data_IF_242374702968
#
_entry.id   IF_242374702968
#
_cell.length_a   1.000
_cell.length_b   1.000
_cell.length_c   1.000
_cell.angle_alpha   90.00
_cell.angle_beta   90.00
_cell.angle_gamma   90.00
#
_symmetry.space_group_name_H-M   'P 1'
#
loop_
_entity.id
_entity.type
_entity.pdbx_description
1 polymer ?
#
# COMPACT_ATOMS: atom_id res chain seq x y z
N UNK A 1 15.07 25.20 11.85
CA UNK A 1 14.87 23.51 11.05
C UNK A 1 13.50 23.53 11.00
N UNK A 2 12.85 23.53 11.77
CA UNK A 2 11.43 22.96 11.44
C UNK A 2 11.01 24.19 10.08
N UNK A 3 11.16 25.65 10.44
CA UNK A 3 10.89 25.85 8.94
C UNK A 3 11.08 25.19 7.27
N UNK A 4 12.22 25.24 7.79
CA UNK A 4 13.59 24.82 5.99
C UNK A 4 12.89 23.40 6.06
N UNK A 5 12.12 22.52 6.96
CA UNK A 5 11.94 21.31 6.94
C UNK A 5 10.38 21.81 5.99
N UNK A 6 9.40 22.39 6.64
CA UNK A 6 8.13 22.64 6.33
C UNK A 6 8.25 23.52 4.72
N UNK A 7 9.21 24.30 4.49
CA UNK A 7 9.71 25.08 3.23
C UNK A 7 9.81 24.09 2.44
N UNK A 8 10.60 23.03 2.79
CA UNK A 8 11.47 21.98 1.53
C UNK A 8 10.09 20.97 1.48
N UNK A 9 9.08 20.46 2.60
CA UNK A 9 8.03 19.61 2.22
C UNK A 9 7.05 20.01 1.66
N UNK A 10 6.91 21.55 1.77
CA UNK A 10 5.83 22.19 0.69
C UNK A 10 6.72 22.11 -1.01
N UNK A 11 7.83 21.77 -1.26
CA UNK A 11 8.63 21.59 -2.46
C UNK A 11 8.45 20.28 -3.09
N UNK A 12 7.24 19.67 -3.22
CA UNK A 12 7.33 18.54 -4.15
C UNK A 12 7.21 19.95 -5.73
N UNK A 13 8.15 19.61 -5.75
CA UNK A 13 8.59 20.76 -7.69
C UNK A 13 7.43 20.23 -8.76
N UNK A 14 6.58 21.21 -8.99
CA UNK A 14 5.76 20.84 -9.92
C UNK A 14 6.02 19.86 -11.16
N UNK A 15 7.82 19.93 -11.33
CA UNK A 15 8.23 19.39 -12.50
C UNK A 15 8.32 17.64 -12.13
N UNK A 16 9.15 17.63 -10.78
CA UNK A 16 8.42 16.18 -9.56
C UNK A 16 7.75 15.36 -9.93
N UNK A 17 6.52 16.07 -9.56
CA UNK A 17 4.91 15.69 -9.84
C UNK A 17 4.96 15.69 -11.66
N UNK A 18 5.49 16.19 -12.52
CA UNK A 18 5.06 15.18 -13.57
C UNK A 18 6.04 14.82 -14.11
N UNK A 19 7.10 14.54 -13.61
CA UNK A 19 7.75 13.39 -13.76
C UNK A 19 7.54 11.94 -13.49
N UNK A 20 6.66 11.68 -12.40
CA UNK A 20 6.17 11.11 -11.28
C UNK A 20 5.00 10.27 -12.97
N UNK A 21 3.95 11.08 -13.09
CA UNK A 21 3.30 10.79 -13.81
C UNK A 21 3.42 10.59 -15.27
N UNK A 22 4.69 10.68 -15.83
CA UNK A 22 5.14 10.09 -17.07
C UNK A 22 6.00 9.55 -16.64
N UNK A 23 5.58 8.86 -15.90
CA UNK A 23 6.94 7.06 -15.29
C UNK A 23 6.08 5.78 -16.53
N UNK A 24 6.43 4.98 -16.73
CA UNK A 24 6.13 3.88 -17.49
C UNK A 24 5.12 3.09 -16.98
N UNK A 25 5.29 2.93 -15.35
CA UNK A 25 4.43 2.35 -15.00
C UNK A 25 2.75 2.72 -14.54
N UNK A 26 3.50 3.98 -13.90
CA UNK A 26 2.18 5.07 -14.38
C UNK A 26 1.21 5.22 -15.55
N UNK A 27 2.29 5.34 -16.99
CA UNK A 27 1.20 5.59 -18.14
C UNK A 27 0.90 4.06 -18.24
N UNK A 28 1.86 3.12 -18.30
CA UNK A 28 0.63 1.82 -18.35
C UNK A 28 -0.57 1.68 -17.98
N UNK A 29 -0.46 1.79 -16.48
CA UNK A 29 -1.65 1.92 -15.99
C UNK A 29 -2.93 2.96 -16.55
N UNK A 30 -2.32 4.06 -17.18
CA UNK A 30 -3.46 5.00 -17.50
C UNK A 30 -4.00 4.37 -19.27
N UNK A 31 -2.69 3.51 -19.60
CA UNK A 31 -2.97 2.68 -20.71
C UNK A 31 -4.07 1.54 -20.61
N UNK A 32 -4.32 1.01 -19.62
CA UNK A 32 -5.01 -0.29 -19.14
C UNK A 32 -6.36 0.21 -18.77
N UNK A 33 -6.36 1.86 -18.02
CA UNK A 33 -7.64 2.47 -17.70
C UNK A 33 -8.33 3.06 -19.07
N UNK A 34 -7.32 3.32 -19.88
CA UNK A 34 -8.09 3.72 -21.38
C UNK A 34 -8.34 2.58 -22.60
N UNK A 35 -7.49 1.71 -22.51
CA UNK A 35 -7.61 0.66 -23.25
C UNK A 35 -9.27 0.27 -22.96
N UNK A 36 -9.74 -0.01 -21.49
CA UNK A 36 -11.04 -0.48 -20.97
C UNK A 36 -12.20 0.66 -21.85
N UNK A 37 -11.86 2.06 -21.61
CA UNK A 37 -12.93 3.14 -21.82
C UNK A 37 -13.21 3.00 -23.45
N UNK A 38 -12.02 2.59 -24.42
CA UNK A 38 -12.13 2.10 -25.76
C UNK A 38 -12.47 1.10 -26.07
N UNK A 39 -13.41 0.10 -25.43
CA UNK A 39 -13.64 -1.36 -24.77
C UNK A 39 -12.67 -2.25 -25.91
N UNK A 40 -10.99 -1.80 -26.02
CA UNK A 40 -10.41 -3.08 -26.25
C UNK A 40 -10.90 -4.51 -25.87
N UNK A 41 -10.20 -5.14 -26.59
CA UNK A 41 -10.08 -6.98 -26.20
C UNK A 41 -8.65 -7.00 -25.19
N UNK A 42 -7.91 -6.21 -25.10
CA UNK A 42 -6.91 -6.42 -24.00
C UNK A 42 -7.12 -6.66 -23.56
N UNK A 43 -6.49 -8.25 -22.54
CA UNK A 43 -6.80 -8.92 -21.80
C UNK A 43 -5.67 -9.42 -20.83
N UNK A 44 -5.23 -9.08 -19.67
CA UNK A 44 -4.27 -10.08 -19.22
C UNK A 44 -5.04 -11.46 -18.16
N UNK A 45 -4.11 -12.34 -18.77
CA UNK A 45 -4.74 -13.98 -18.45
C UNK A 45 -4.66 -13.55 -16.70
N UNK A 46 -5.81 -14.31 -15.70
CA UNK A 46 -5.89 -14.17 -14.30
C UNK A 46 -4.44 -15.39 -13.64
N UNK A 47 -3.60 -16.10 -14.67
CA UNK A 47 -2.32 -16.85 -14.04
C UNK A 47 -1.75 -15.66 -14.27
N UNK A 48 -1.09 -14.59 -15.17
CA UNK A 48 -0.47 -13.67 -15.25
C UNK A 48 -0.18 -12.90 -14.47
N UNK A 49 -1.81 -12.29 -14.00
CA UNK A 49 -1.71 -11.37 -12.68
C UNK A 49 -1.20 -11.67 -11.76
N UNK A 50 -1.87 -13.28 -11.21
CA UNK A 50 -1.51 -13.84 -9.89
C UNK A 50 0.70 -14.29 -9.90
N UNK A 51 0.82 -14.43 -10.78
CA UNK A 51 2.18 -14.75 -10.98
C UNK A 51 3.04 -13.49 -10.65
N UNK A 52 2.75 -12.03 -11.35
CA UNK A 52 2.93 -11.24 -11.36
C UNK A 52 3.20 -10.45 -9.78
N UNK A 53 2.13 -10.65 -9.32
CA UNK A 53 1.86 -10.50 -8.07
C UNK A 53 2.41 -10.76 -6.86
N UNK A 54 3.06 -12.47 -7.51
CA UNK A 54 3.56 -13.23 -6.77
C UNK A 54 5.27 -12.99 -6.67
N UNK A 55 5.79 -12.31 -7.64
CA UNK A 55 7.17 -12.36 -8.01
C UNK A 55 7.25 -10.54 -6.97
N UNK A 56 6.29 -9.81 -7.51
CA UNK A 56 6.61 -8.32 -6.93
C UNK A 56 6.72 -8.48 -5.53
N UNK A 57 6.01 -9.36 -4.90
CA UNK A 57 5.63 -9.48 -3.09
C UNK A 57 6.56 -10.16 -2.87
N UNK A 58 7.56 -11.10 -3.51
CA UNK A 58 8.64 -12.28 -2.69
C UNK A 58 9.70 -10.45 -3.16
N UNK A 59 10.23 -10.29 -4.30
CA UNK A 59 10.92 -9.43 -4.60
C UNK A 59 11.60 -8.36 -3.48
N UNK A 60 10.28 -7.61 -3.29
CA UNK A 60 10.24 -6.32 -2.26
C UNK A 60 10.51 -7.48 -0.42
N UNK A 61 10.23 -8.29 -0.44
CA UNK A 61 10.18 -9.21 0.74
C UNK A 61 11.18 -9.38 1.21
N UNK A 62 12.20 -10.16 -0.15
CA UNK A 62 13.96 -10.73 0.16
C UNK A 62 14.38 -9.46 0.32
N UNK A 63 14.44 -7.99 -0.75
CA UNK A 63 14.76 -6.78 -0.31
C UNK A 63 15.06 -6.04 0.99
N UNK A 64 13.94 -6.17 1.66
CA UNK A 64 13.33 -5.38 2.68
C UNK A 64 13.81 -6.43 4.34
N UNK A 65 14.20 -7.74 3.47
CA UNK A 65 14.63 -8.60 4.63
C UNK A 65 16.49 -8.25 4.87
N UNK A 66 16.70 -8.06 3.41
CA UNK A 66 18.45 -8.15 3.41
C UNK A 66 18.95 -6.52 3.77
N UNK A 67 17.37 -5.55 3.55
CA UNK A 67 17.86 -4.37 4.06
C UNK A 67 17.91 -4.17 5.83
N UNK A 68 16.77 -5.11 6.35
CA UNK A 68 16.61 -5.36 7.64
C UNK A 68 17.94 -5.72 8.61
N UNK A 69 18.48 -6.91 7.74
CA UNK A 69 19.98 -6.97 8.35
C UNK A 69 21.03 -6.22 7.85
N UNK A 70 20.93 -5.00 7.29
CA UNK A 70 21.63 -4.10 7.03
C UNK A 70 22.26 -3.18 8.15
N UNK A 71 20.61 -2.59 8.58
CA UNK A 71 20.37 -1.17 9.38
C UNK A 71 20.00 -2.19 10.71
N UNK A 72 20.55 -3.08 11.05
CA UNK A 72 19.74 -3.82 12.14
C UNK A 72 18.45 -3.17 13.07
N UNK A 73 18.59 -3.56 14.59
CA UNK A 73 17.52 -3.03 15.28
C UNK A 73 17.63 -1.65 15.54
N UNK A 74 16.94 -0.91 15.30
CA UNK A 74 16.79 0.45 15.53
C UNK A 74 15.76 1.16 16.49
N UNK A 75 15.91 2.32 17.33
CA UNK A 75 14.83 2.91 17.48
C UNK A 75 13.79 3.68 16.53
N UNK A 76 14.36 3.74 15.82
CA UNK A 76 13.27 4.36 14.97
C UNK A 76 12.51 3.10 13.80
N UNK A 77 13.42 1.73 13.55
CA UNK A 77 12.66 0.88 13.07
C UNK A 77 10.91 0.48 14.26
N UNK A 78 11.67 0.46 15.57
CA UNK A 78 10.53 -0.03 16.35
C UNK A 78 9.62 1.16 16.80
N UNK A 79 9.62 2.36 16.14
CA UNK A 79 8.59 3.79 16.31
C UNK A 79 8.27 3.62 15.40
N UNK A 80 8.22 3.00 14.03
CA UNK A 80 7.72 2.99 12.79
C UNK A 80 6.79 1.83 12.85
N UNK A 81 7.60 0.25 13.50
CA UNK A 81 6.34 -0.23 13.63
C UNK A 81 5.14 -0.43 14.58
N UNK A 82 4.98 0.29 15.68
CA UNK A 82 4.46 0.93 16.86
C UNK A 82 3.60 2.17 15.55
N UNK A 83 3.91 2.80 15.19
CA UNK A 83 3.49 4.14 14.00
C UNK A 83 2.43 3.11 13.78
N UNK A 84 2.62 2.58 12.93
CA UNK A 84 2.45 1.64 11.53
C UNK A 84 1.11 0.86 11.89
N UNK A 85 1.26 0.27 13.33
CA UNK A 85 -0.01 -0.54 13.92
C UNK A 85 -0.78 0.09 14.63
N UNK A 86 -0.44 1.82 15.09
CA UNK A 86 -1.53 2.50 15.07
C UNK A 86 -2.06 3.10 14.05
N UNK A 87 -1.32 3.62 12.91
CA UNK A 87 -1.69 3.68 11.71
C UNK A 87 -3.38 2.90 11.25
N UNK A 88 -2.40 2.02 11.06
CA UNK A 88 -4.12 0.48 10.86
C UNK A 88 -4.83 -0.17 11.89
N UNK A 89 -4.90 0.64 13.33
CA UNK A 89 -5.49 0.73 13.46
C UNK A 89 -6.95 1.89 13.62
N UNK A 90 -6.09 3.09 13.62
CA UNK A 90 -7.01 4.15 13.77
C UNK A 90 -7.24 4.71 12.30
N UNK A 91 -6.96 4.30 10.86
CA UNK A 91 -7.59 4.86 10.01
C UNK A 91 -9.00 3.98 9.51
N UNK A 92 -8.97 2.71 9.61
CA UNK A 92 -10.31 2.08 9.80
C UNK A 92 -11.78 3.13 10.26
N UNK A 93 -11.22 3.55 11.53
CA UNK A 93 -12.76 4.44 12.73
C UNK A 93 -12.61 5.73 11.56
N UNK A 94 -11.27 6.35 11.08
CA UNK A 94 -11.67 7.44 10.48
C UNK A 94 -12.42 7.46 9.04
N UNK A 95 -12.17 6.36 8.47
CA UNK A 95 -12.89 5.77 7.25
C UNK A 95 -14.47 5.74 7.51
N UNK A 96 -14.41 4.78 8.39
CA UNK A 96 -15.69 4.54 8.86
C UNK A 96 -16.55 5.81 8.61
N UNK A 97 -16.25 6.74 9.93
CA UNK A 97 -16.91 8.05 10.38
C UNK A 97 -16.89 8.92 8.97
N UNK A 98 -16.33 8.42 8.09
CA UNK A 98 -15.88 9.51 6.58
C UNK A 98 -17.09 9.09 5.94
N UNK A 99 -17.03 7.99 5.49
CA UNK A 99 -18.05 7.23 5.05
C UNK A 99 -19.56 7.19 5.54
N UNK A 100 -19.82 6.54 6.75
CA UNK A 100 -21.19 7.14 7.60
C UNK A 100 -21.45 8.45 7.48
N UNK A 101 -20.79 9.54 6.77
CA UNK A 101 -21.00 10.72 7.15
C UNK A 101 -21.73 11.28 5.52
N UNK A 102 -20.44 11.11 5.03
CA UNK A 102 -20.47 11.48 3.50
C UNK A 102 -20.60 10.84 2.61
N UNK A 103 -20.71 9.62 2.92
CA UNK A 103 -20.66 8.39 1.62
C UNK A 103 -21.97 7.67 1.62
N UNK A 104 -23.30 8.00 2.84
CA UNK A 104 -24.10 7.11 2.67
C UNK A 104 -24.20 5.53 2.75
N UNK A 105 -22.99 5.21 3.05
CA UNK A 105 -23.10 3.95 3.15
C UNK A 105 -23.19 2.93 4.30
N UNK A 106 -23.65 2.08 4.27
CA UNK A 106 -24.50 1.43 5.36
C UNK A 106 -23.61 0.87 6.44
N UNK A 107 -23.75 0.61 7.84
CA UNK A 107 -22.44 0.70 9.10
C UNK A 107 -21.48 -0.67 8.78
N UNK A 108 -22.17 -1.52 8.01
CA UNK A 108 -21.04 -2.57 7.95
C UNK A 108 -20.29 -2.92 6.45
N UNK A 109 -20.82 -1.90 5.26
CA UNK A 109 -19.85 -1.39 4.37
C UNK A 109 -18.93 -0.73 4.74
N UNK A 110 -19.01 0.49 5.45
CA UNK A 110 -18.75 1.38 5.88
C UNK A 110 -16.88 0.98 6.85
N UNK A 111 -17.04 -0.34 7.75
CA UNK A 111 -16.99 -1.03 8.16
C UNK A 111 -15.75 -1.69 7.51
N UNK A 112 -16.29 -2.64 6.41
CA UNK A 112 -15.44 -3.02 5.57
C UNK A 112 -14.52 -2.22 4.67
N UNK A 113 -15.18 -1.25 4.03
CA UNK A 113 -14.37 -0.20 2.96
C UNK A 113 -13.07 0.43 4.00
N UNK A 114 -13.60 0.38 4.97
CA UNK A 114 -12.86 1.43 6.42
C UNK A 114 -11.33 0.25 6.69
N UNK A 115 -11.48 -1.03 6.54
CA UNK A 115 -10.59 -1.82 6.57
C UNK A 115 -9.74 -1.82 5.48
N UNK A 116 -10.35 -2.29 4.24
CA UNK A 116 -9.37 -1.26 3.24
C UNK A 116 -8.51 -0.22 3.42
N UNK A 117 -8.95 0.61 3.77
CA UNK A 117 -8.05 2.00 3.97
C UNK A 117 -6.79 1.87 4.81
N UNK A 118 -7.33 1.35 5.88
CA UNK A 118 -6.58 1.23 7.36
C UNK A 118 -5.43 -0.09 6.79
N UNK A 119 -5.68 -1.01 6.02
CA UNK A 119 -4.92 -1.95 5.73
C UNK A 119 -4.17 -1.10 3.99
N UNK A 120 -3.06 -2.08 3.66
CA UNK A 120 -1.83 -0.89 2.68
C UNK A 120 -1.76 -1.74 1.29
N UNK A 121 -1.65 -1.20 0.59
CA UNK A 121 -1.70 -1.54 -1.48
C UNK A 121 0.09 -1.93 -1.11
N UNK A 122 0.13 -2.99 -1.86
CA UNK A 122 1.15 -3.59 -1.88
C UNK A 122 1.52 -2.55 -3.17
N UNK A 123 0.56 -2.52 -4.25
CA UNK A 123 0.52 -1.97 -5.25
C UNK A 123 1.38 -0.24 -5.24
N UNK A 124 0.99 0.22 -4.43
CA UNK A 124 1.27 2.01 -4.30
C UNK A 124 2.70 1.89 -3.97
N UNK A 125 2.66 1.33 -2.90
CA UNK A 125 4.15 1.71 -2.24
C UNK A 125 5.03 0.83 -2.79
N UNK A 126 4.95 0.19 -4.13
CA UNK A 126 5.33 -0.59 -4.44
C UNK A 126 6.50 1.18 -6.17
N UNK A 127 5.11 1.62 -6.59
CA UNK A 127 5.60 2.72 -7.16
C UNK A 127 5.73 3.60 -6.83
N UNK A 128 5.58 3.75 -5.37
CA UNK A 128 6.43 4.90 -4.95
C UNK A 128 7.44 4.77 -4.34
N UNK A 129 8.07 4.15 -4.26
CA UNK A 129 9.30 2.96 -3.83
C UNK A 129 10.02 3.47 -4.88
N UNK A 130 9.47 3.12 -6.54
CA UNK A 130 10.23 3.02 -7.42
C UNK A 130 10.07 4.80 -8.32
N UNK A 131 9.14 5.35 -7.56
CA UNK A 131 9.77 6.72 -7.69
C UNK A 131 10.81 7.34 -7.10
N UNK A 132 10.77 6.92 -5.63
CA UNK A 132 12.05 7.39 -4.48
C UNK A 132 13.08 7.35 -5.14
N UNK A 133 13.66 5.70 -5.82
CA UNK A 133 14.40 5.10 -6.20
C UNK A 133 14.92 5.93 -7.86
N UNK A 134 13.85 6.17 -8.48
CA UNK A 134 14.31 7.32 -9.92
C UNK A 134 14.67 8.84 -9.29
N UNK A 135 14.56 9.26 -8.28
CA UNK A 135 14.42 10.29 -7.88
C UNK A 135 15.77 10.67 -7.37
N UNK A 136 16.65 9.83 -6.67
CA UNK A 136 17.36 9.11 -6.04
C UNK A 136 17.27 9.89 -4.49
N UNK A 137 16.04 9.30 -4.10
CA UNK A 137 16.03 9.69 -2.85
C UNK A 137 15.38 8.43 -2.16
N UNK A 138 16.69 8.28 -1.34
CA UNK A 138 17.01 7.02 0.03
C UNK A 138 15.55 7.00 1.05
N UNK A 139 15.16 5.78 0.84
CA UNK A 139 14.36 5.63 2.13
C UNK A 139 14.78 4.17 3.08
N UNK A 140 13.87 3.90 4.12
CA UNK A 140 14.21 2.62 5.32
C UNK A 140 14.07 1.58 4.80
N UNK A 141 14.75 0.61 4.24
CA UNK A 141 14.64 -0.70 4.03
C UNK A 141 13.68 -1.56 4.59
N UNK A 142 13.45 -1.09 5.55
CA UNK A 142 12.67 -1.55 6.88
C UNK A 142 10.92 -1.38 6.73
N UNK A 143 10.78 -0.31 5.57
CA UNK A 143 9.46 -0.14 5.64
C UNK A 143 8.54 -1.16 4.75
N UNK A 144 9.18 -1.97 4.28
CA UNK A 144 8.39 -3.28 4.10
C UNK A 144 7.62 -3.95 4.63
N UNK A 145 8.63 -4.03 6.10
CA UNK A 145 7.88 -4.95 6.88
C UNK A 145 7.06 -4.21 7.83
N UNK A 146 6.85 -2.30 7.65
CA UNK A 146 5.79 -1.57 8.61
C UNK A 146 4.62 -2.08 7.38
N UNK A 147 4.91 -2.10 6.09
CA UNK A 147 3.76 -2.34 4.98
C UNK A 147 2.82 -3.82 5.67
N UNK A 148 3.65 -4.90 5.57
CA UNK A 148 3.23 -6.14 6.43
C UNK A 148 2.34 -5.95 7.60
N UNK A 149 3.13 -5.61 8.66
CA UNK A 149 2.13 -4.86 9.70
C UNK A 149 1.22 -4.42 10.11
N UNK A 150 1.01 -3.51 9.30
CA UNK A 150 -0.32 -2.59 9.25
C UNK A 150 -1.63 -3.31 8.71
N UNK A 151 -1.30 -4.37 8.01
CA UNK A 151 -2.61 -5.19 6.95
C UNK A 151 -3.25 -6.11 8.22
N UNK A 152 -2.68 -6.59 9.31
CA UNK A 152 -3.25 -7.38 10.34
C UNK A 152 -4.24 -6.44 11.35
N UNK A 153 -3.80 -5.15 11.64
CA UNK A 153 -4.71 -4.50 12.23
C UNK A 153 -5.36 -4.17 12.09
N UNK A 154 -5.52 -3.26 10.58
CA UNK A 154 -6.60 -2.96 10.10
C UNK A 154 -7.94 -4.06 10.04
N UNK A 155 -7.80 -5.26 9.71
CA UNK A 155 -8.28 -6.09 9.31
C UNK A 155 -9.12 -6.71 10.90
N UNK A 156 -8.43 -6.87 11.67
CA UNK A 156 -9.29 -6.91 13.07
C UNK A 156 -10.11 -5.74 13.20
N UNK A 157 -9.47 -4.34 13.39
CA UNK A 157 -10.42 -3.58 13.74
C UNK A 157 -11.84 -3.48 12.66
N UNK A 158 -11.64 -3.92 11.19
CA UNK A 158 -12.36 -3.97 9.97
C UNK A 158 -13.70 -4.72 10.50
N UNK A 159 -13.36 -6.16 10.78
CA UNK A 159 -14.17 -6.99 11.52
C UNK A 159 -14.80 -6.79 12.68
N UNK A 160 -14.23 -6.33 13.49
CA UNK A 160 -14.68 -5.88 14.86
C UNK A 160 -15.62 -5.08 15.06
N UNK A 161 -15.68 -3.73 14.07
CA UNK A 161 -16.52 -2.70 13.07
C UNK A 161 -17.63 -3.29 12.62
N UNK A 162 -17.63 -4.27 11.46
CA UNK A 162 -18.71 -4.76 10.91
C UNK A 162 -19.44 -5.93 12.07
N UNK A 163 -19.09 -7.01 12.66
CA UNK A 163 -19.64 -7.29 14.06
C UNK A 163 -20.62 -6.70 14.81
N UNK A 164 -20.16 -5.60 15.17
CA UNK A 164 -20.53 -4.59 16.31
C UNK A 164 -21.65 -3.68 15.02
N UNK A 165 -22.12 -3.34 13.69
CA UNK A 165 -22.65 -3.04 12.95
C UNK A 165 -23.61 -4.16 12.30
N UNK A 166 -23.67 -5.38 12.32
CA UNK A 166 -23.91 -6.24 11.89
C UNK A 166 -25.39 -6.74 13.02
N UNK A 167 -26.64 -7.51 12.25
CA UNK A 167 -27.36 -8.26 13.29
C UNK A 167 -27.03 -9.62 13.19
N UNK A 168 -26.26 -10.33 11.93
CA UNK A 168 -26.14 -11.42 11.93
C UNK A 168 -24.89 -12.26 13.33
N UNK A 169 -24.90 -13.29 12.72
CA UNK A 169 -23.76 -14.19 13.29
C UNK A 169 -22.36 -13.61 13.27
N UNK A 170 -21.60 -13.19 14.25
CA UNK A 170 -20.80 -12.46 14.73
C UNK A 170 -19.16 -13.21 14.44
N UNK A 171 -18.35 -12.63 13.40
CA UNK A 171 -17.43 -13.43 12.86
C UNK A 171 -16.07 -13.47 14.42
N UNK A 172 -15.87 -14.83 14.38
CA UNK A 172 -14.90 -14.18 15.82
C UNK A 172 -13.35 -14.09 15.24
N UNK A 173 -12.74 -13.02 15.88
CA UNK A 173 -11.80 -12.05 15.41
C UNK A 173 -10.61 -13.37 15.91
N UNK A 174 -10.72 -14.49 16.40
CA UNK A 174 -9.13 -15.21 16.74
C UNK A 174 -9.45 -15.92 15.17
N UNK A 175 -10.32 -16.11 14.74
CA UNK A 175 -10.49 -16.92 13.06
C UNK A 175 -10.00 -15.71 11.86
N UNK A 176 -10.53 -14.31 12.10
CA UNK A 176 -9.60 -13.27 11.21
C UNK A 176 -8.58 -13.55 11.34
N UNK A 177 -7.75 -13.31 12.83
CA UNK A 177 -6.79 -13.48 13.28
C UNK A 177 -5.57 -14.81 12.51
N UNK A 178 -6.04 -15.51 12.40
CA UNK A 178 -5.48 -16.92 11.97
C UNK A 178 -5.66 -16.68 10.33
N UNK A 179 -6.89 -16.16 9.92
CA UNK A 179 -6.58 -16.14 8.14
C UNK A 179 -5.65 -15.19 7.94
N UNK A 180 -5.71 -13.95 8.38
CA UNK A 180 -4.81 -13.09 7.97
C UNK A 180 -3.61 -13.36 7.76
N UNK A 181 -2.63 -14.31 9.11
CA UNK A 181 -2.04 -14.68 9.08
C UNK A 181 -1.43 -15.92 8.09
N UNK A 182 -2.28 -16.88 7.74
CA UNK A 182 -2.35 -17.68 6.71
C UNK A 182 -2.61 -16.96 5.18
N UNK A 183 -2.72 -15.66 5.13
CA UNK A 183 -3.54 -14.95 3.57
C UNK A 183 -1.81 -15.21 3.13
N UNK A 184 -2.16 -16.16 1.47
CA UNK A 184 -1.14 -16.01 0.61
C UNK A 184 -0.41 -14.88 0.74
N UNK A 185 -0.37 -13.97 -0.09
CA UNK A 185 0.64 -12.75 -0.30
C UNK A 185 1.80 -12.05 1.26
N UNK A 186 0.36 -12.48 2.09
CA UNK A 186 1.45 -11.99 3.37
C UNK A 186 2.14 -13.14 3.99
N UNK A 187 2.05 -14.34 3.77
CA UNK A 187 2.95 -15.32 4.28
C UNK A 187 4.10 -15.43 3.40
N UNK A 188 4.07 -14.93 2.12
CA UNK A 188 4.90 -15.00 0.81
C UNK A 188 5.92 -13.35 1.24
N UNK A 189 5.33 -12.87 1.74
CA UNK A 189 5.90 -11.30 1.98
C UNK A 189 6.63 -11.63 3.31
N UNK A 190 6.17 -12.01 3.88
CA UNK A 190 6.91 -12.00 5.80
C UNK A 190 7.63 -12.84 5.55
N UNK A 191 7.12 -14.50 5.04
CA UNK A 191 8.58 -15.25 4.33
C UNK A 191 9.52 -14.88 3.72
N UNK A 192 9.22 -14.05 2.47
CA UNK A 192 10.56 -13.83 1.78
C UNK A 192 11.52 -12.63 2.58
N UNK A 193 10.64 -11.88 3.60
CA UNK A 193 11.82 -11.04 4.39
C UNK A 193 12.13 -11.59 5.23
N UNK A 194 12.26 -12.67 5.76
CA UNK A 194 12.85 -13.85 6.72
C UNK A 194 14.23 -14.44 5.67
N UNK A 195 13.82 -14.59 4.81
CA UNK A 195 14.84 -15.63 3.86
C UNK A 195 15.59 -14.36 3.53
N UNK A 196 15.13 -13.19 3.05
CA UNK A 196 16.35 -12.37 2.83
C UNK A 196 17.24 -11.54 4.13
N UNK A 197 16.69 -11.51 5.11
CA UNK A 197 17.25 -11.08 6.58
C UNK A 197 18.06 -12.20 7.14
N UNK A 198 18.19 -13.35 6.45
CA UNK A 198 18.69 -14.65 6.96
C UNK A 198 20.11 -14.99 5.89
N UNK A 199 19.36 -14.32 4.73
CA UNK A 199 20.77 -14.78 3.44
C UNK A 199 21.47 -13.76 3.38
N UNK A 200 21.12 -12.25 3.68
CA UNK A 200 21.45 -11.12 3.24
C UNK A 200 22.48 -10.42 2.05
N UNK A 201 23.44 -9.92 2.03
CA UNK A 201 23.93 -9.34 0.50
C UNK A 201 24.37 -10.38 -0.18
N UNK A 202 24.56 -11.70 0.53
CA UNK A 202 25.35 -12.56 -0.61
C UNK A 202 24.28 -13.30 -1.45
N UNK A 203 22.88 -13.40 -0.13
CA UNK A 203 22.06 -14.05 -1.10
C UNK A 203 21.47 -12.98 -2.27
N UNK A 204 21.04 -11.59 -1.77
CA UNK A 204 20.71 -10.80 -2.81
C UNK A 204 21.45 -10.77 -4.03
N UNK A 205 22.90 -10.75 -4.12
CA UNK A 205 23.93 -11.35 -5.37
C UNK A 205 23.43 -12.80 -6.05
N UNK A 206 22.66 -13.37 -4.95
CA UNK A 206 22.46 -14.40 -5.96
C UNK A 206 21.03 -14.72 -6.84
N UNK A 207 20.72 -13.63 -6.40
CA UNK A 207 19.28 -13.42 -6.84
C UNK A 207 18.76 -12.24 -7.72
N UNK A 208 19.49 -11.38 -8.08
CA UNK A 208 19.31 -10.17 -8.21
C UNK A 208 19.01 -10.14 -9.63
N UNK A 209 19.91 -10.81 -10.61
CA UNK A 209 19.36 -11.07 -11.62
C UNK A 209 17.96 -11.36 -12.13
N UNK A 210 17.47 -11.87 -11.17
CA UNK A 210 15.81 -12.21 -11.31
C UNK A 210 14.86 -11.27 -10.30
N UNK A 211 15.14 -11.04 -9.12
CA UNK A 211 14.38 -10.41 -8.08
C UNK A 211 14.48 -9.10 -8.44
N UNK A 212 15.92 -8.09 -8.72
CA UNK A 212 15.70 -6.72 -8.89
C UNK A 212 15.92 -6.01 -10.28
N UNK A 213 16.74 -6.81 -11.02
CA UNK A 213 17.07 -6.54 -12.33
C UNK A 213 15.24 -6.12 -13.03
N UNK A 214 14.27 -7.37 -13.19
CA UNK A 214 13.17 -6.87 -14.05
C UNK A 214 11.91 -6.68 -13.50
N UNK A 215 12.28 -6.09 -12.32
CA UNK A 215 11.23 -5.76 -11.21
C UNK A 215 10.69 -4.16 -11.91
N UNK A 216 10.86 -3.18 -12.27
CA UNK A 216 10.23 -2.33 -12.95
C UNK A 216 9.79 -2.44 -14.19
N UNK A 217 10.16 -3.44 -15.11
CA UNK A 217 8.96 -4.05 -16.48
C UNK A 217 7.70 -5.04 -15.93
N UNK A 218 8.30 -6.06 -14.61
CA UNK A 218 7.33 -6.65 -14.41
C UNK A 218 6.08 -6.03 -13.67
N UNK A 219 6.22 -4.82 -12.78
CA UNK A 219 5.55 -3.67 -12.10
C UNK A 219 4.64 -2.70 -13.22
N UNK A 220 5.91 -2.52 -14.21
CA UNK A 220 4.69 -2.25 -16.00
C UNK A 220 3.55 -2.42 -16.16
N UNK A 221 3.41 -4.03 -15.96
CA UNK A 221 3.01 -5.38 -16.65
C UNK A 221 1.67 -5.24 -15.78
N UNK A 222 1.99 -5.03 -14.16
CA UNK A 222 1.01 -5.44 -13.39
C UNK A 222 0.12 -4.06 -13.19
N UNK A 223 0.64 -2.67 -13.68
CA UNK A 223 0.15 -2.32 -13.51
C UNK A 223 -1.00 -1.75 -14.64
N UNK A 224 -0.63 -2.17 -16.15
CA UNK A 224 -1.36 -2.35 -16.93
C UNK A 224 -2.31 -3.63 -16.41
N UNK A 225 -2.52 -4.25 -15.99
CA UNK A 225 -3.80 -5.05 -15.41
C UNK A 225 -4.67 -4.59 -14.43
N UNK A 226 -3.90 -3.82 -13.47
CA UNK A 226 -4.81 -2.76 -12.41
C UNK A 226 -5.30 -1.98 -13.19
N UNK A 227 -4.83 -1.18 -14.32
CA UNK A 227 -5.35 -0.30 -15.15
C UNK A 227 -6.51 -0.73 -15.61
N UNK A 228 -6.95 -2.16 -16.08
CA UNK A 228 -7.70 -2.53 -16.70
C UNK A 228 -9.01 -3.22 -16.10
N UNK A 229 -8.12 -3.45 -14.51
CA UNK A 229 -9.55 -4.05 -13.55
C UNK A 229 -10.50 -2.75 -13.23
N UNK A 230 -9.60 -1.71 -13.31
CA UNK A 230 -9.96 -0.32 -12.17
C UNK A 230 -10.65 0.16 -13.40
N UNK A 231 -10.63 0.07 -14.53
CA UNK A 231 -11.68 0.94 -15.63
C UNK A 231 -12.56 -0.02 -15.60
N UNK A 232 -12.87 -1.53 -15.94
CA UNK A 232 -13.28 -2.27 -15.77
C UNK A 232 -14.86 -2.04 -14.64
N UNK A 233 -14.03 -1.78 -13.37
CA UNK A 233 -14.97 -1.43 -12.33
C UNK A 233 -15.43 0.18 -12.46
N UNK A 234 -14.90 1.00 -13.02
CA UNK A 234 -15.82 2.58 -13.20
C UNK A 234 -16.77 2.36 -13.06
N UNK A 235 -17.64 1.51 -14.27
CA UNK A 235 -19.05 1.71 -13.88
C UNK A 235 -19.79 1.56 -12.69
N UNK A 236 -19.04 0.58 -11.49
CA UNK A 236 -19.83 0.53 -10.29
C UNK A 236 -20.11 2.22 -9.42
N UNK A 237 -19.17 3.19 -10.11
CA UNK A 237 -19.46 4.37 -9.87
C UNK A 237 -20.74 5.09 -9.66
N UNK A 238 -21.40 5.00 -11.02
CA UNK A 238 -23.08 5.17 -11.52
C UNK A 238 -23.89 4.68 -10.47
N UNK A 239 -23.55 3.17 -9.50
CA UNK A 239 -24.35 3.02 -8.50
C UNK A 239 -24.28 3.71 -7.18
N UNK A 240 -22.99 4.13 -6.71
CA UNK A 240 -22.51 4.50 -5.62
C UNK A 240 -22.60 6.18 -5.43
N UNK A 241 -22.50 7.00 -6.82
CA UNK A 241 -22.68 8.35 -6.75
C UNK A 241 -21.14 9.24 -6.41
N UNK A 242 -21.30 10.35 -6.54
CA UNK A 242 -20.15 11.07 -6.80
C UNK A 242 -19.73 11.48 -5.33
N UNK A 243 -20.46 11.10 -3.95
CA UNK A 243 -20.21 11.18 -2.56
C UNK A 243 -19.12 10.26 -2.83
N UNK A 244 -19.15 8.70 -3.16
CA UNK A 244 -18.10 7.84 -2.68
C UNK A 244 -16.86 8.31 -3.30
N UNK A 245 -16.92 8.76 -4.69
CA UNK A 245 -16.06 9.46 -4.87
C UNK A 245 -14.64 10.78 -4.38
N UNK A 246 -16.27 11.43 -3.69
CA UNK A 246 -15.60 12.49 -2.67
C UNK A 246 -15.16 11.73 -1.62
N UNK A 247 -15.46 10.71 -1.05
CA UNK A 247 -14.51 9.69 0.02
C UNK A 247 -13.21 8.87 -0.43
N UNK A 248 -13.29 8.88 -1.45
CA UNK A 248 -12.11 8.15 -2.34
C UNK A 248 -11.03 9.28 -2.75
N UNK A 249 -11.48 10.42 -2.90
CA UNK A 249 -9.89 11.81 -2.26
C UNK A 249 -9.70 12.10 -1.11
N UNK A 250 -10.72 11.99 -0.15
CA UNK A 250 -10.49 13.12 1.01
C UNK A 250 -9.73 11.42 2.13
N UNK A 251 -10.08 10.62 1.91
CA UNK A 251 -9.71 9.59 2.77
C UNK A 251 -7.85 9.05 2.48
N UNK A 252 -7.77 9.45 1.46
CA UNK A 252 -5.81 9.16 0.79
C UNK A 252 -5.17 10.77 1.67
N UNK A 253 -6.07 11.53 1.07
CA UNK A 253 -5.60 12.33 2.06
C UNK A 253 -5.22 12.83 3.60
N UNK A 254 -6.67 12.63 3.88
CA UNK A 254 -6.35 12.36 5.55
C UNK A 254 -5.29 11.16 6.09
N UNK A 255 -4.98 10.00 5.62
CA UNK A 255 -4.18 8.97 5.76
C UNK A 255 -2.62 9.43 5.74
N UNK A 256 -2.27 9.95 4.07
CA UNK A 256 -1.29 10.48 4.40
C UNK A 256 -0.47 11.53 4.99
N UNK A 257 -1.63 12.76 5.38
CA UNK A 257 -1.06 13.63 6.46
C UNK A 257 -1.24 12.46 7.81
N UNK A 258 -1.73 11.90 8.25
CA UNK A 258 -1.13 11.19 9.15
C UNK A 258 -0.22 10.54 9.23
N UNK A 259 -0.32 9.52 7.81
CA UNK A 259 1.52 8.89 7.43
C UNK A 259 2.47 9.90 7.87
N UNK A 260 2.26 10.77 7.01
CA UNK A 260 3.37 11.85 6.86
C UNK A 260 4.00 12.49 8.36
N UNK A 261 2.88 12.93 9.18
CA UNK A 261 2.82 13.47 10.16
C UNK A 261 3.56 12.77 11.41
N UNK A 262 3.11 11.08 10.91
CA UNK A 262 3.77 10.10 11.86
C UNK A 262 5.18 10.02 12.09
N UNK A 263 5.95 9.86 10.27
CA UNK A 263 6.92 9.55 9.95
C UNK A 263 7.93 11.41 10.35
N UNK A 264 7.67 12.34 10.10
CA UNK A 264 8.34 13.83 10.23
C UNK A 264 8.54 13.26 11.96
N UNK A 265 7.49 12.93 12.64
CA UNK A 265 7.77 13.14 14.24
C UNK A 265 8.81 12.10 15.03
N UNK A 266 8.91 10.70 14.20
CA UNK A 266 9.88 9.32 14.27
C UNK A 266 11.19 10.00 14.38
N UNK A 267 11.26 10.87 12.94
CA UNK A 267 12.55 11.43 12.68
C UNK A 267 13.29 10.50 11.30
N UNK A 268 12.04 10.29 10.16
CA UNK A 268 12.01 9.30 9.40
C UNK A 268 13.06 9.97 8.17
N UNK A 269 13.90 9.55 7.47
CA UNK A 269 14.29 10.29 6.00
C UNK A 269 13.32 10.70 5.22
N UNK A 270 13.14 11.57 4.50
CA UNK A 270 12.36 12.47 3.17
C UNK A 270 11.43 10.82 2.78
N UNK A 271 12.31 9.94 1.93
CA UNK A 271 11.92 8.71 1.57
C UNK A 271 11.04 8.15 2.05
N UNK A 272 11.26 7.62 4.00
CA UNK A 272 10.81 6.70 4.74
C UNK A 272 9.21 7.39 4.51
N UNK A 273 9.39 8.88 5.54
CA UNK A 273 8.00 9.63 5.71
C UNK A 273 7.09 9.78 4.25
N UNK A 274 7.43 9.84 3.37
CA UNK A 274 6.75 9.67 2.18
C UNK A 274 5.89 8.38 1.91
N UNK A 275 6.80 7.12 2.01
CA UNK A 275 6.34 5.69 2.05
C UNK A 275 5.71 5.75 3.27
N UNK A 276 5.31 6.13 4.22
CA UNK A 276 5.03 5.85 5.52
C UNK A 276 3.57 6.92 5.32
N UNK A 277 3.35 8.03 4.35
CA UNK A 277 2.22 8.88 4.36
C UNK A 277 1.89 8.19 3.16
N UNK A 278 2.56 7.34 1.82
CA UNK A 278 1.98 6.29 1.11
C UNK A 278 1.11 5.22 1.94
N UNK A 279 1.61 4.59 2.67
CA UNK A 279 0.75 3.57 3.13
C UNK A 279 -0.42 3.67 3.95
N UNK A 280 -0.52 4.97 4.72
CA UNK A 280 -1.65 5.36 5.56
C UNK A 280 -2.00 5.90 4.12
N UNK A 281 -2.12 6.66 3.08
CA UNK A 281 -3.60 6.78 2.38
C UNK A 281 -3.37 5.77 1.06
N UNK A 282 -2.95 4.90 1.18
CA UNK A 282 -3.68 3.63 0.08
C UNK A 282 -5.00 2.78 0.49
N UNK A 283 -5.32 2.08 -0.01
CA UNK A 283 -6.24 1.19 0.21
C UNK A 283 -6.00 -0.45 -0.53
N UNK A 284 -6.05 -1.51 0.45
CA UNK A 284 -5.93 -2.92 -0.02
C UNK A 284 -7.24 -2.98 -0.99
N UNK A 285 -6.66 -4.20 -1.61
CA UNK A 285 -7.54 -4.85 -2.66
C UNK A 285 -8.22 -6.12 -2.14
N UNK A 286 -7.35 -6.73 -0.63
CA UNK A 286 -7.80 -7.83 0.20
C UNK A 286 -8.63 -7.54 0.56
#
# INVERSE_FOLDING_TARGET
MLYCVLLFSLVIDVAAVSTALVSPPVLFFGLGLGATAVRSDLRIPEQISKFLSLYLVTAIGFKGGVALRAEGWSTALGLTMVGGIALGIVIPFIARAVLLRLGRVGPVDAAAIGAHYGSVSLVTFLTAQAFLERMDIPAEGFMVAVLAIMESPSIIVGVALANRAGTGAAVPLGRVLAGSVTHGSLLLLVGATVIGLLSGARGMADVEGFLVTPFTGLLVLFLLDMGLLAGRRLGAFRTYGWRLAACGIILPLVGGVLGGGGGALIGLSTGGTTLLAVLAASASYI
#
